data_IF_821173402103
#
_entry.id   IF_821173402103
#
_cell.length_a   1.000
_cell.length_b   1.000
_cell.length_c   1.000
_cell.angle_alpha   90.00
_cell.angle_beta   90.00
_cell.angle_gamma   90.00
#
_symmetry.space_group_name_H-M   'P 1'
#
loop_
_entity.id
_entity.type
_entity.pdbx_description
1 polymer ?
#
# COMPACT_ATOMS: atom_id res chain seq x y z
N UNK A 1 -9.18 37.95 23.50
CA UNK A 1 -9.94 36.62 22.87
C UNK A 1 -9.55 35.49 23.56
N UNK A 2 -8.02 34.96 23.21
CA UNK A 2 -8.07 33.69 24.21
C UNK A 2 -8.12 33.29 25.45
N UNK A 3 -8.73 34.43 27.02
CA UNK A 3 -9.08 34.27 27.87
C UNK A 3 -10.99 34.23 27.54
N UNK A 4 -11.38 34.35 26.82
CA UNK A 4 -13.08 34.10 26.80
C UNK A 4 -13.51 32.92 26.39
N UNK A 5 -12.59 32.21 25.68
CA UNK A 5 -12.34 31.07 25.13
C UNK A 5 -12.11 30.17 25.99
N UNK A 6 -11.37 30.10 27.05
CA UNK A 6 -10.90 29.32 28.57
C UNK A 6 -11.75 29.16 28.83
N UNK A 7 -12.86 30.29 29.35
CA UNK A 7 -13.97 30.52 30.41
C UNK A 7 -15.49 29.80 29.60
N UNK A 8 -15.52 29.42 28.40
CA UNK A 8 -16.67 29.18 27.75
C UNK A 8 -16.49 27.79 27.58
N UNK A 9 -15.47 26.76 27.76
CA UNK A 9 -15.02 25.43 27.92
C UNK A 9 -15.66 25.06 29.08
N UNK A 10 -15.81 25.04 30.19
CA UNK A 10 -15.84 24.75 31.81
C UNK A 10 -17.54 24.51 32.08
N UNK A 11 -18.25 24.57 31.22
CA UNK A 11 -19.93 24.70 31.59
C UNK A 11 -20.36 23.68 30.34
N UNK A 12 -20.09 22.41 30.33
CA UNK A 12 -21.05 21.57 29.84
C UNK A 12 -22.29 21.46 29.89
N UNK A 13 -23.20 22.35 29.69
CA UNK A 13 -24.95 21.82 29.54
C UNK A 13 -25.44 23.65 28.97
N UNK A 14 -25.89 23.53 27.96
CA UNK A 14 -26.08 24.42 26.92
C UNK A 14 -25.06 24.79 25.79
N UNK A 15 -24.63 23.75 24.94
CA UNK A 15 -23.82 24.30 23.62
C UNK A 15 -24.35 25.06 22.38
N UNK A 16 -25.68 24.29 22.42
CA UNK A 16 -27.09 25.15 21.51
C UNK A 16 -27.29 26.48 21.74
N UNK A 17 -26.91 27.32 22.70
CA UNK A 17 -27.23 28.69 23.18
C UNK A 17 -25.87 29.54 22.98
N UNK A 18 -24.56 29.06 22.75
CA UNK A 18 -22.92 29.56 22.43
C UNK A 18 -23.57 30.04 20.91
N UNK A 19 -23.96 29.29 20.08
CA UNK A 19 -23.76 29.05 18.62
C UNK A 19 -24.84 30.70 18.03
N UNK A 20 -25.73 30.07 18.50
CA UNK A 20 -26.70 31.31 18.73
C UNK A 20 -26.50 32.81 19.09
N UNK A 21 -25.69 32.82 20.14
CA UNK A 21 -24.41 34.10 20.96
C UNK A 21 -23.66 34.68 19.21
N UNK A 22 -22.91 33.61 18.72
CA UNK A 22 -22.12 34.00 17.74
C UNK A 22 -22.59 34.76 16.43
N UNK A 23 -24.04 34.13 16.28
CA UNK A 23 -24.64 34.51 15.30
C UNK A 23 -25.09 35.73 15.20
N UNK A 24 -25.48 36.03 16.69
CA UNK A 24 -26.17 37.70 16.82
C UNK A 24 -24.90 38.69 16.97
N UNK A 25 -23.37 38.09 17.42
CA UNK A 25 -22.99 39.14 17.38
C UNK A 25 -22.06 39.78 16.02
N UNK A 26 -22.21 38.44 15.08
CA UNK A 26 -21.87 38.91 13.27
C UNK A 26 -22.53 39.87 12.44
N UNK A 27 -24.39 39.06 12.78
CA UNK A 27 -25.33 40.37 12.15
C UNK A 27 -25.17 41.66 12.71
N UNK A 28 -24.69 41.62 13.67
CA UNK A 28 -24.78 43.29 14.89
C UNK A 28 -23.94 43.89 13.98
N UNK A 29 -22.68 43.63 13.27
CA UNK A 29 -21.70 44.54 12.95
C UNK A 29 -21.95 45.08 11.08
N UNK A 30 -22.89 44.10 10.82
CA UNK A 30 -23.57 44.67 9.18
C UNK A 30 -24.61 46.02 8.71
N UNK A 31 -24.76 46.63 10.15
CA UNK A 31 -25.77 47.35 9.59
C UNK A 31 -25.70 48.87 9.52
N UNK A 32 -24.30 49.30 9.52
CA UNK A 32 -23.80 50.70 9.90
C UNK A 32 -23.01 51.17 8.78
N UNK A 33 -22.80 50.96 7.71
CA UNK A 33 -21.83 51.22 6.38
C UNK A 33 -22.44 51.12 5.14
N UNK A 34 -23.15 52.19 4.59
CA UNK A 34 -23.01 52.50 3.50
C UNK A 34 -24.60 53.73 2.86
N UNK A 35 -24.39 54.79 3.32
CA UNK A 35 -25.18 55.83 3.08
C UNK A 35 -23.93 57.23 2.25
N UNK A 36 -24.01 56.49 1.34
CA UNK A 36 -23.28 58.20 0.24
C UNK A 36 -23.20 57.55 -1.07
N UNK A 37 -23.97 58.50 -2.02
CA UNK A 37 -23.90 58.70 -3.21
C UNK A 37 -24.74 58.12 -4.46
N UNK A 38 -25.54 58.77 -5.17
CA UNK A 38 -26.42 58.49 -6.64
C UNK A 38 -25.54 58.61 -7.94
N UNK A 39 -25.55 57.80 -8.29
CA UNK A 39 -25.76 58.13 -9.73
C UNK A 39 -24.95 56.68 -11.05
N UNK A 40 -25.50 55.50 -10.57
CA UNK A 40 -24.93 54.14 -11.04
C UNK A 40 -26.01 52.86 -10.60
N UNK A 41 -27.45 53.78 -9.76
CA UNK A 41 -27.56 53.01 -8.83
C UNK A 41 -28.13 51.48 -8.82
N UNK A 42 -28.87 51.24 -9.61
CA UNK A 42 -29.54 49.71 -10.14
C UNK A 42 -28.62 48.71 -10.08
N UNK A 43 -27.23 48.88 -10.34
CA UNK A 43 -25.99 47.64 -10.81
C UNK A 43 -25.63 47.56 -9.35
N UNK A 44 -25.07 48.70 -8.30
CA UNK A 44 -24.74 48.60 -7.34
C UNK A 44 -25.39 48.15 -6.50
N UNK A 45 -26.76 47.97 -6.17
CA UNK A 45 -27.96 47.94 -5.52
C UNK A 45 -28.17 46.41 -5.35
N UNK A 46 -27.85 45.72 -6.92
CA UNK A 46 -28.24 44.06 -7.08
C UNK A 46 -26.89 43.52 -7.06
N UNK A 47 -25.64 43.98 -6.75
CA UNK A 47 -24.28 43.53 -6.16
C UNK A 47 -24.12 43.45 -4.70
N UNK A 48 -24.73 44.80 -4.42
CA UNK A 48 -24.64 44.75 -2.61
C UNK A 48 -25.89 43.57 -2.55
N UNK A 49 -26.77 43.71 -2.78
CA UNK A 49 -28.14 42.52 -2.35
C UNK A 49 -27.15 40.95 -2.61
N UNK A 50 -26.37 40.89 -3.82
CA UNK A 50 -26.15 39.85 -4.42
C UNK A 50 -24.76 39.53 -3.11
N UNK A 51 -24.12 40.65 -3.13
CA UNK A 51 -23.47 40.21 -1.54
C UNK A 51 -23.57 39.72 -0.36
N UNK A 52 -24.78 40.23 0.24
CA UNK A 52 -25.00 40.37 1.12
C UNK A 52 -25.88 38.99 1.36
N UNK A 53 -26.62 37.85 0.19
CA UNK A 53 -26.93 37.09 0.04
C UNK A 53 -26.02 35.82 0.21
N UNK A 54 -25.05 36.14 -0.67
CA UNK A 54 -23.46 35.29 -0.91
C UNK A 54 -22.81 35.39 0.69
N UNK A 55 -23.23 36.28 1.79
CA UNK A 55 -22.62 36.05 3.06
C UNK A 55 -23.87 34.96 3.55
N UNK A 56 -24.79 34.99 3.05
CA UNK A 56 -26.20 34.51 4.46
C UNK A 56 -25.76 33.33 3.60
N UNK A 57 -25.52 32.71 2.45
CA UNK A 57 -25.11 31.85 1.95
C UNK A 57 -23.97 30.63 2.35
N UNK A 58 -22.97 31.52 2.88
CA UNK A 58 -21.36 31.09 3.35
C UNK A 58 -21.97 31.14 4.59
N UNK A 59 -22.51 31.81 5.49
CA UNK A 59 -23.13 31.36 7.06
C UNK A 59 -23.93 30.05 7.27
N UNK A 60 -25.07 29.54 6.23
CA UNK A 60 -25.67 28.62 5.85
C UNK A 60 -25.21 27.32 5.77
N UNK A 61 -23.78 27.70 4.95
CA UNK A 61 -22.78 26.31 4.59
C UNK A 61 -22.22 26.17 6.12
N UNK A 62 -21.72 27.18 6.91
CA UNK A 62 -21.03 26.65 8.21
C UNK A 62 -21.65 26.23 9.06
N UNK A 63 -22.98 26.94 9.35
CA UNK A 63 -23.94 25.60 10.16
C UNK A 63 -24.26 24.22 10.14
N UNK A 64 -24.30 24.22 8.42
CA UNK A 64 -24.27 23.07 7.80
C UNK A 64 -23.59 22.05 7.87
N UNK A 65 -21.81 22.68 8.06
CA UNK A 65 -20.65 21.92 8.01
C UNK A 65 -20.29 21.80 9.23
N UNK A 66 -20.86 22.57 10.50
CA UNK A 66 -20.35 22.24 11.93
C UNK A 66 -21.39 21.02 12.38
N UNK A 67 -22.64 21.00 11.87
CA UNK A 67 -23.86 19.96 12.55
C UNK A 67 -23.61 18.84 11.49
N UNK A 68 -22.94 18.37 10.14
CA UNK A 68 -21.77 17.22 9.98
C UNK A 68 -21.00 17.07 10.96
N UNK A 69 -20.29 18.00 10.55
CA UNK A 69 -18.97 17.25 11.86
C UNK A 69 -19.35 16.69 13.38
N UNK A 70 -20.16 17.74 13.77
CA UNK A 70 -20.72 16.99 15.19
C UNK A 70 -21.72 16.29 15.30
N UNK A 71 -21.92 15.33 14.06
CA UNK A 71 -22.44 13.64 13.80
C UNK A 71 -22.00 13.08 13.26
N UNK A 72 -20.31 13.49 13.00
CA UNK A 72 -19.11 12.77 12.82
C UNK A 72 -19.43 12.38 11.02
N UNK A 73 -20.04 13.33 10.83
CA UNK A 73 -20.18 13.08 8.73
C UNK A 73 -19.22 13.85 8.33
N UNK A 74 -18.77 13.26 6.96
CA UNK A 74 -17.95 14.99 6.22
C UNK A 74 -19.01 15.99 5.44
N UNK A 75 -18.61 16.93 5.93
CA UNK A 75 -19.00 18.10 5.44
C UNK A 75 -18.68 18.63 4.01
N UNK A 76 -17.97 17.62 3.36
CA UNK A 76 -17.92 17.72 2.05
C UNK A 76 -19.00 18.06 1.15
N UNK A 77 -19.44 18.53 -0.16
CA UNK A 77 -20.48 18.88 -0.51
C UNK A 77 -20.01 18.04 -1.82
N UNK A 78 -20.81 17.40 -2.64
CA UNK A 78 -20.62 17.04 -3.56
C UNK A 78 -21.23 18.24 -4.94
N UNK A 79 -20.91 19.29 -4.71
CA UNK A 79 -20.93 20.04 -5.68
C UNK A 79 -21.78 21.52 -4.59
N UNK A 80 -22.41 22.38 -5.52
CA UNK A 80 -23.00 23.09 -4.75
C UNK A 80 -24.59 23.18 -4.13
N UNK A 81 -25.17 23.02 -2.95
CA UNK A 81 -25.95 23.03 -2.40
C UNK A 81 -27.03 24.29 -2.16
N UNK A 82 -27.61 24.40 -3.10
CA UNK A 82 -29.17 24.97 -4.04
C UNK A 82 -29.92 25.80 -2.60
N UNK A 83 -29.94 27.29 -2.65
CA UNK A 83 -30.75 27.66 -1.67
C UNK A 83 -32.15 28.36 -2.71
N UNK A 84 -33.03 28.67 -1.63
CA UNK A 84 -33.75 29.83 -2.35
C UNK A 84 -33.48 31.47 -3.36
N UNK A 85 -32.07 31.82 -2.71
CA UNK A 85 -31.54 32.80 -3.02
C UNK A 85 -30.48 32.73 -3.32
N UNK A 86 -29.73 31.57 -3.31
CA UNK A 86 -27.87 31.66 -3.46
C UNK A 86 -27.70 30.27 -3.51
N UNK A 87 -26.39 29.31 -3.60
CA UNK A 87 -25.90 27.90 -3.12
C UNK A 87 -24.34 28.22 -2.26
N UNK A 88 -24.48 27.34 -1.91
CA UNK A 88 -23.02 27.24 -1.15
C UNK A 88 -22.61 25.92 -1.00
N UNK A 89 -20.97 25.68 -1.44
CA UNK A 89 -19.89 24.73 -1.35
C UNK A 89 -19.40 24.24 -0.22
N UNK A 90 -18.72 23.26 0.32
CA UNK A 90 -18.01 23.08 1.48
C UNK A 90 -17.07 22.05 1.23
N UNK A 91 -15.76 22.57 1.76
CA UNK A 91 -14.59 21.51 1.15
C UNK A 91 -13.47 21.65 2.56
N UNK A 92 -12.80 20.38 3.03
CA UNK A 92 -12.31 20.28 3.88
C UNK A 92 -10.36 20.53 3.24
N UNK A 93 -9.59 21.07 3.83
CA UNK A 93 -8.57 20.98 3.58
C UNK A 93 -7.59 20.79 5.18
N UNK A 94 -7.88 19.47 6.04
CA UNK A 94 -7.81 19.50 7.20
C UNK A 94 -6.76 20.24 7.60
N UNK A 95 -6.56 20.95 9.02
CA UNK A 95 -7.85 21.11 9.54
C UNK A 95 -8.72 21.72 9.43
N UNK A 96 -8.63 22.71 8.45
CA UNK A 96 -9.37 23.60 7.98
C UNK A 96 -10.57 23.76 7.19
N UNK A 97 -11.87 23.66 7.45
CA UNK A 97 -13.44 23.86 6.87
C UNK A 97 -13.31 25.01 5.69
N UNK A 98 -13.31 24.91 4.80
CA UNK A 98 -13.45 26.22 3.76
C UNK A 98 -14.93 26.24 3.26
N UNK A 99 -15.55 27.30 3.70
CA UNK A 99 -17.24 27.31 3.00
C UNK A 99 -17.26 28.57 1.71
N UNK A 100 -17.87 27.87 0.50
CA UNK A 100 -18.01 29.59 -0.34
C UNK A 100 -19.49 29.82 -0.55
N UNK A 101 -19.94 30.29 -0.28
CA UNK A 101 -21.14 31.21 -0.14
C UNK A 101 -21.42 31.79 -2.05
N UNK A 102 -22.13 31.58 -2.17
CA UNK A 102 -22.78 32.30 -3.83
C UNK A 102 -24.17 32.59 -4.00
N UNK A 103 -24.10 33.68 -4.71
CA UNK A 103 -25.23 34.32 -5.21
C UNK A 103 -25.15 35.03 -6.16
N UNK A 104 -25.83 34.90 -7.55
CA UNK A 104 -26.04 35.39 -8.79
C UNK A 104 -23.91 35.76 -8.91
N UNK A 105 -23.28 36.54 -9.26
CA UNK A 105 -21.72 36.61 -9.74
C UNK A 105 -21.11 36.87 -8.33
N UNK A 106 -21.41 37.11 -7.38
CA UNK A 106 -21.07 37.62 -5.98
C UNK A 106 -20.99 35.87 -5.26
N UNK A 107 -19.81 36.03 -4.78
CA UNK A 107 -18.97 35.24 -3.79
C UNK A 107 -18.09 35.30 -2.56
N UNK A 108 -18.30 34.84 -1.46
CA UNK A 108 -18.08 34.93 -0.30
C UNK A 108 -17.36 33.44 0.20
N UNK A 109 -16.12 33.45 0.71
CA UNK A 109 -15.26 32.50 1.30
C UNK A 109 -15.16 32.74 3.08
N UNK A 110 -15.55 31.88 3.62
CA UNK A 110 -15.35 31.45 5.09
C UNK A 110 -14.45 29.95 5.70
N UNK A 111 -13.81 30.24 6.17
CA UNK A 111 -12.86 29.20 7.17
C UNK A 111 -13.04 29.31 8.17
N UNK A 112 -13.03 28.40 9.05
CA UNK A 112 -12.79 28.10 10.85
C UNK A 112 -12.32 26.57 10.49
N UNK A 113 -11.19 26.45 11.65
CA UNK A 113 -10.54 25.39 11.96
C UNK A 113 -12.16 24.43 12.82
N UNK A 114 -11.76 23.21 12.96
CA UNK A 114 -12.10 22.21 13.54
C UNK A 114 -11.69 21.15 13.87
N UNK A 115 -12.52 20.22 14.70
CA UNK A 115 -11.47 19.15 15.13
C UNK A 115 -12.55 17.88 14.32
N UNK A 116 -11.71 17.02 13.70
CA UNK A 116 -12.81 16.27 13.02
C UNK A 116 -12.60 14.69 13.86
N UNK A 117 -13.65 13.64 13.49
CA UNK A 117 -13.66 12.46 14.22
C UNK A 117 -12.05 11.72 14.39
N UNK A 118 -11.49 11.74 13.46
CA UNK A 118 -10.14 11.21 13.54
C UNK A 118 -9.16 11.81 14.30
N UNK A 119 -9.30 13.29 14.87
CA UNK A 119 -8.49 13.24 16.40
C UNK A 119 -9.11 13.29 17.07
N UNK A 120 -10.14 12.29 17.23
CA UNK A 120 -10.25 12.10 18.60
C UNK A 120 -9.67 10.43 18.47
N UNK A 121 -10.21 9.57 17.23
CA UNK A 121 -9.19 8.22 17.00
C UNK A 121 -7.74 7.96 17.48
N UNK A 122 -7.97 7.16 18.65
CA UNK A 122 -6.51 6.64 18.93
C UNK A 122 -6.53 5.57 18.12
N UNK A 123 -5.88 5.58 17.07
CA UNK A 123 -5.46 3.60 16.56
C UNK A 123 -4.01 3.14 17.22
N UNK A 124 -3.72 2.34 17.56
CA UNK A 124 -2.77 1.62 18.50
C UNK A 124 -2.72 0.39 18.36
N UNK A 125 -1.12 -0.28 18.71
CA UNK A 125 -0.58 -1.61 18.41
C UNK A 125 -0.43 -2.18 19.90
N UNK A 126 -1.37 -2.52 20.21
CA UNK A 126 -0.75 -3.17 21.15
C UNK A 126 -0.79 -4.40 21.64
N UNK A 127 0.06 -5.08 22.04
CA UNK A 127 0.52 -6.62 21.79
C UNK A 127 0.86 -7.27 20.06
N UNK A 128 0.71 -6.01 19.31
CA UNK A 128 1.08 -6.71 17.97
C UNK A 128 2.11 -7.10 17.88
N UNK A 129 0.98 -8.42 16.89
CA UNK A 129 1.45 -9.72 16.39
C UNK A 129 1.34 -10.22 15.48
N UNK A 130 2.28 -10.78 14.84
CA UNK A 130 1.73 -11.83 13.04
C UNK A 130 1.99 -13.10 13.66
N UNK A 131 0.68 -14.04 13.44
CA UNK A 131 0.30 -15.15 13.97
C UNK A 131 0.17 -14.99 15.46
N UNK A 132 0.68 -16.76 16.19
CA UNK A 132 0.47 -17.22 17.31
C UNK A 132 0.07 -18.11 16.95
N UNK A 133 -0.36 -19.01 18.57
CA UNK A 133 0.05 -20.41 19.57
C UNK A 133 -2.02 -20.79 18.33
N UNK A 134 -2.99 -19.62 18.29
CA UNK A 134 -4.13 -19.85 17.79
C UNK A 134 -3.68 -19.59 15.87
N UNK A 135 -2.85 -18.97 15.80
CA UNK A 135 -2.56 -19.15 13.72
C UNK A 135 -1.34 -19.44 13.54
N UNK A 136 -0.56 -20.66 13.53
CA UNK A 136 0.46 -21.55 13.58
C UNK A 136 1.24 -20.99 12.26
N UNK A 137 0.11 -20.25 11.03
CA UNK A 137 0.61 -20.44 9.53
C UNK A 137 0.88 -19.64 9.39
N UNK A 138 0.67 -18.42 10.47
CA UNK A 138 1.37 -16.66 10.14
C UNK A 138 0.52 -15.68 9.51
N UNK A 139 -0.45 -16.35 9.21
CA UNK A 139 -1.60 -15.65 8.16
C UNK A 139 -2.68 -13.88 8.96
N UNK A 140 -2.47 -14.35 10.25
CA UNK A 140 -3.22 -13.29 10.80
C UNK A 140 -2.59 -11.51 11.42
N UNK A 141 -2.71 -10.96 11.81
CA UNK A 141 -2.43 -9.80 12.36
C UNK A 141 -3.16 -9.76 13.36
N UNK A 142 -2.65 -9.28 14.75
CA UNK A 142 -3.38 -8.82 16.12
C UNK A 142 -2.88 -7.79 17.04
N UNK A 143 -3.73 -7.68 17.70
CA UNK A 143 -3.05 -6.67 18.68
C UNK A 143 -3.26 -5.08 18.24
N UNK A 144 -4.28 -5.16 17.25
CA UNK A 144 -4.70 -3.64 16.90
C UNK A 144 -5.87 -3.35 18.20
N UNK A 145 -5.98 -2.07 18.41
CA UNK A 145 -7.30 -1.59 18.96
C UNK A 145 -7.51 -0.25 18.00
N UNK A 146 -8.32 0.15 18.39
CA UNK A 146 -9.56 1.56 18.03
C UNK A 146 -9.76 2.19 19.29
N UNK A 147 -9.72 3.31 19.84
CA UNK A 147 -10.29 3.85 21.25
C UNK A 147 -10.44 5.71 20.62
N UNK A 148 -11.11 5.64 21.76
CA UNK A 148 -12.37 6.83 21.25
C UNK A 148 -11.63 7.91 22.47
N UNK A 149 -10.58 9.04 22.31
CA UNK A 149 -10.08 9.94 23.32
C UNK A 149 -10.99 11.02 23.45
N UNK A 150 -11.62 11.20 23.36
CA UNK A 150 -12.50 12.58 23.16
C UNK A 150 -14.55 11.66 23.38
N UNK A 151 -14.99 13.15 23.04
CA UNK A 151 -16.82 13.28 23.57
C UNK A 151 -17.20 12.73 22.26
N UNK A 152 -16.60 13.11 20.62
CA UNK A 152 -17.44 12.87 19.70
C UNK A 152 -17.08 11.35 19.52
N UNK A 153 -18.10 10.97 18.36
CA UNK A 153 -18.91 9.23 18.49
C UNK A 153 -18.00 9.46 17.02
N UNK A 154 -16.85 8.92 16.81
CA UNK A 154 -16.01 8.59 15.79
C UNK A 154 -17.20 7.28 14.97
N UNK A 155 -16.76 6.97 13.68
CA UNK A 155 -17.47 5.98 13.22
C UNK A 155 -16.68 5.48 12.12
N UNK A 156 -15.80 4.55 11.72
CA UNK A 156 -14.90 3.78 11.26
C UNK A 156 -15.56 3.60 10.17
N UNK A 157 -15.24 3.39 8.54
CA UNK A 157 -16.31 2.92 7.19
C UNK A 157 -15.01 2.60 6.51
N UNK A 158 -13.96 2.66 6.44
CA UNK A 158 -12.57 2.19 6.09
C UNK A 158 -11.49 2.17 6.58
N UNK A 159 -10.80 0.45 6.30
CA UNK A 159 -9.65 0.24 6.54
C UNK A 159 -8.40 -0.02 5.05
N UNK A 160 -7.41 0.26 5.38
CA UNK A 160 -6.09 -0.01 4.57
C UNK A 160 -5.49 -0.68 4.89
N UNK A 161 -4.55 -1.55 4.69
CA UNK A 161 -3.36 -2.54 5.46
C UNK A 161 -2.45 -1.77 4.31
N UNK A 162 -1.17 -1.71 5.09
CA UNK A 162 0.12 -1.86 3.89
C UNK A 162 1.21 -1.91 4.94
N UNK A 163 2.19 -2.59 3.60
CA UNK A 163 3.66 -3.22 4.81
C UNK A 163 5.05 -2.94 3.89
N UNK A 164 5.71 -3.07 4.85
CA UNK A 164 7.02 -2.91 4.13
C UNK A 164 8.16 -3.69 4.67
N UNK A 165 8.71 -5.06 3.78
CA UNK A 165 8.45 -5.23 2.63
C UNK A 165 7.68 -5.09 1.87
N UNK A 166 7.37 -4.95 0.20
CA UNK A 166 6.08 -5.10 -0.24
C UNK A 166 5.20 -6.22 -0.71
N UNK A 167 4.62 -7.07 -0.07
CA UNK A 167 4.11 -8.38 -0.16
C UNK A 167 2.64 -8.41 -1.07
N UNK A 168 2.78 -9.44 -1.84
CA UNK A 168 1.54 -9.83 -2.83
C UNK A 168 0.23 -10.35 -1.75
N UNK A 169 0.09 -9.99 -0.20
CA UNK A 169 -1.12 -10.76 0.22
C UNK A 169 -2.48 -9.74 0.31
N UNK A 170 -3.33 -10.78 0.33
CA UNK A 170 -4.49 -10.29 0.16
C UNK A 170 -5.22 -9.88 1.40
N UNK A 171 -6.02 -9.10 2.15
CA UNK A 171 -7.04 -9.39 3.46
C UNK A 171 -8.18 -9.83 2.61
N UNK A 172 -8.45 -10.69 3.64
CA UNK A 172 -9.41 -12.11 3.32
C UNK A 172 -10.56 -11.94 4.84
N UNK A 173 -10.10 -11.59 6.03
CA UNK A 173 -10.81 -10.77 7.08
C UNK A 173 -10.81 -10.03 7.63
N UNK A 174 -11.18 -9.51 8.21
CA UNK A 174 -11.34 -8.31 9.09
C UNK A 174 -12.19 -8.68 10.44
N UNK A 175 -11.89 -8.84 12.11
CA UNK A 175 -12.80 -9.03 12.96
C UNK A 175 -12.90 -7.66 14.02
N UNK A 176 -13.67 -7.56 14.45
CA UNK A 176 -13.59 -6.57 15.63
C UNK A 176 -14.48 -6.66 16.52
N UNK A 177 -13.84 -6.87 18.04
CA UNK A 177 -14.80 -7.55 19.05
C UNK A 177 -15.00 -8.65 18.97
N UNK A 178 -14.57 -9.49 17.93
CA UNK A 178 -15.54 -10.96 17.59
C UNK A 178 -15.58 -10.91 16.79
N UNK A 179 -16.87 -9.95 15.98
CA UNK A 179 -17.61 -9.51 15.23
C UNK A 179 -16.80 -9.32 13.82
N UNK A 180 -17.23 -10.47 12.50
CA UNK A 180 -16.91 -10.24 11.12
C UNK A 180 -17.54 -8.91 10.41
N UNK A 181 -16.58 -8.08 10.23
CA UNK A 181 -16.91 -6.48 9.75
C UNK A 181 -16.55 -6.65 8.42
N UNK A 182 -15.93 -7.86 7.96
CA UNK A 182 -15.37 -7.93 6.82
C UNK A 182 -15.19 -8.97 6.08
N UNK A 183 -15.46 -9.43 5.32
CA UNK A 183 -14.77 -11.52 4.56
C UNK A 183 -14.96 -11.27 2.95
N UNK A 184 -14.18 -11.44 2.59
CA UNK A 184 -14.05 -12.16 0.74
C UNK A 184 -12.90 -13.17 0.83
N UNK A 185 -13.59 -14.55 -0.08
CA UNK A 185 -12.98 -15.51 -0.64
C UNK A 185 -11.55 -15.35 -1.16
N UNK A 186 -11.74 -14.36 -1.91
CA UNK A 186 -10.52 -13.42 -3.09
C UNK A 186 -9.89 -12.76 -1.99
N UNK A 187 -10.23 -12.00 -1.50
CA UNK A 187 -9.31 -11.20 -0.89
C UNK A 187 -9.03 -9.88 -1.59
N UNK A 188 -8.64 -8.94 -0.54
CA UNK A 188 -8.11 -7.10 -1.72
C UNK A 188 -6.94 -6.73 -1.33
N UNK A 189 -6.39 -6.65 -2.42
CA UNK A 189 -5.00 -6.23 -2.48
C UNK A 189 -4.50 -5.50 -1.32
N UNK A 190 -3.10 -6.07 -0.42
CA UNK A 190 -2.59 -4.76 0.27
C UNK A 190 -2.95 -3.24 -0.49
N UNK A 191 -2.83 -2.01 0.44
CA UNK A 191 -2.92 -0.67 0.03
C UNK A 191 -3.83 -0.34 -0.54
N UNK A 192 -5.09 -1.03 -0.89
CA UNK A 192 -6.53 -0.91 -1.43
C UNK A 192 -7.37 -0.84 -0.34
N UNK A 193 -8.28 0.23 -0.13
CA UNK A 193 -9.41 0.79 0.65
C UNK A 193 -10.69 -0.33 0.84
N UNK A 194 -10.40 -0.97 1.93
CA UNK A 194 -11.78 -1.83 2.37
C UNK A 194 -12.92 -1.35 2.82
N UNK A 195 -14.10 -1.39 2.21
CA UNK A 195 -15.10 -1.41 2.64
C UNK A 195 -15.76 -2.02 3.61
N UNK A 196 -15.85 -1.85 5.07
CA UNK A 196 -16.39 -2.49 6.49
C UNK A 196 -17.58 -2.12 6.80
N UNK A 197 -18.33 -3.19 7.48
CA UNK A 197 -19.24 -2.81 8.15
C UNK A 197 -18.83 -1.63 9.18
N UNK A 198 -19.68 -0.55 9.82
CA UNK A 198 -19.38 0.59 10.10
C UNK A 198 -18.75 0.49 11.75
N UNK A 199 -17.61 0.54 12.13
CA UNK A 199 -17.44 0.56 13.42
C UNK A 199 -17.85 2.11 14.26
N UNK A 200 -18.60 1.46 15.30
CA UNK A 200 -18.85 3.10 16.07
C UNK A 200 -18.25 3.24 17.17
N UNK A 201 -17.65 3.86 17.64
CA UNK A 201 -16.76 4.13 18.76
C UNK A 201 -17.84 5.19 19.89
N UNK A 202 -18.91 4.24 20.33
CA UNK A 202 -19.90 5.31 21.28
C UNK A 202 -19.88 5.76 22.38
N UNK A 203 -18.58 6.05 22.72
CA UNK A 203 -17.92 6.67 24.11
C UNK A 203 -16.95 6.89 24.13
N UNK A 204 -16.48 8.21 25.47
CA UNK A 204 -15.01 8.24 25.45
C UNK A 204 -14.76 7.23 26.19
N UNK A 205 -13.22 6.47 25.84
CA UNK A 205 -12.92 5.71 26.30
C UNK A 205 -13.06 4.04 25.78
N UNK A 206 -14.64 3.88 25.09
CA UNK A 206 -14.51 2.83 23.99
C UNK A 206 -13.20 2.39 23.48
N UNK A 207 -13.01 1.17 23.59
CA UNK A 207 -12.06 0.30 22.74
C UNK A 207 -12.27 -0.65 22.16
N UNK A 208 -12.42 -0.82 20.81
CA UNK A 208 -12.61 -1.62 19.94
C UNK A 208 -11.45 -2.44 19.28
N UNK A 209 -11.01 -4.12 20.01
CA UNK A 209 -10.20 -4.20 19.43
C UNK A 209 -10.27 -4.96 17.97
N UNK A 210 -9.43 -4.59 16.94
CA UNK A 210 -9.36 -5.56 15.82
C UNK A 210 -8.61 -6.81 16.07
N UNK A 211 -9.59 -7.54 16.44
CA UNK A 211 -8.79 -8.83 17.21
C UNK A 211 -8.33 -9.99 16.04
N UNK A 212 -8.63 -10.02 15.00
CA UNK A 212 -8.37 -10.81 13.99
C UNK A 212 -8.05 -9.97 11.93
N UNK A 213 -7.29 -9.98 11.74
CA UNK A 213 -6.96 -10.00 10.35
C UNK A 213 -6.26 -10.60 9.74
N UNK A 214 -6.99 -11.68 8.99
CA UNK A 214 -6.32 -12.28 8.16
C UNK A 214 -6.18 -12.50 6.52
N UNK A 215 -5.30 -12.88 6.25
CA UNK A 215 -4.64 -12.93 5.12
C UNK A 215 -4.57 -13.94 4.11
N UNK A 216 -4.36 -13.56 2.39
CA UNK A 216 -3.95 -14.97 1.54
C UNK A 216 -2.90 -15.86 2.00
N UNK A 217 -2.20 -15.43 2.71
CA UNK A 217 -0.84 -16.32 2.68
C UNK A 217 -0.02 -15.78 3.96
N UNK A 218 0.99 -16.00 4.65
CA UNK A 218 1.73 -16.09 5.68
C UNK A 218 2.25 -14.58 5.74
N UNK A 219 2.44 -13.95 6.56
CA UNK A 219 3.09 -12.71 6.88
C UNK A 219 4.46 -12.93 7.19
N UNK A 220 5.37 -12.51 7.04
CA UNK A 220 6.88 -12.35 7.01
C UNK A 220 7.33 -11.40 8.62
N UNK A 221 7.29 -12.16 9.30
CA UNK A 221 7.52 -11.45 10.65
C UNK A 221 8.71 -10.51 10.35
N UNK A 222 8.43 -9.52 11.51
CA UNK A 222 9.59 -8.79 11.84
C UNK A 222 9.29 -7.55 10.29
N UNK A 223 7.77 -7.59 9.84
CA UNK A 223 7.55 -6.64 9.08
C UNK A 223 6.70 -5.54 9.64
N UNK A 224 7.10 -4.09 8.69
CA UNK A 224 6.56 -3.23 9.45
C UNK A 224 5.26 -2.93 8.62
N UNK A 225 4.02 -2.78 9.51
CA UNK A 225 2.37 -2.99 8.91
C UNK A 225 2.00 -1.14 8.79
N UNK A 226 1.44 -0.58 7.82
CA UNK A 226 1.15 0.77 7.71
C UNK A 226 -0.30 0.34 8.21
N UNK A 227 -1.35 0.59 8.68
CA UNK A 227 -2.68 0.74 9.12
C UNK A 227 -3.53 2.24 8.88
N UNK A 228 -4.39 2.40 8.11
CA UNK A 228 -4.62 3.60 7.51
C UNK A 228 -6.21 2.82 8.18
N UNK A 229 -7.51 3.89 9.22
CA UNK A 229 -8.50 3.90 9.16
C UNK A 229 -9.15 5.29 8.48
N UNK A 230 -10.28 4.93 7.79
CA UNK A 230 -10.79 6.31 7.18
C UNK A 230 -12.46 6.17 7.81
N UNK A 231 -12.67 7.62 8.67
CA UNK A 231 -13.94 7.77 8.94
C UNK A 231 -15.12 8.14 8.32
N UNK A 232 -16.42 8.14 8.64
CA UNK A 232 -17.39 8.69 7.92
C UNK A 232 -17.28 10.19 7.52
N UNK A 233 -16.72 10.77 8.38
CA UNK A 233 -16.21 12.47 8.37
C UNK A 233 -15.47 12.27 7.01
N UNK A 234 -14.44 11.56 6.52
CA UNK A 234 -13.31 11.42 5.60
C UNK A 234 -12.28 12.03 6.27
N UNK A 235 -11.85 12.15 7.73
CA UNK A 235 -10.89 11.76 8.02
C UNK A 235 -10.25 10.59 8.29
N UNK A 236 -8.45 10.51 8.34
CA UNK A 236 -7.81 9.71 7.99
C UNK A 236 -7.21 9.49 9.61
N UNK A 237 -6.76 8.29 9.93
CA UNK A 237 -5.89 8.13 11.20
C UNK A 237 -4.75 6.61 10.79
N UNK A 238 -3.62 7.01 10.84
CA UNK A 238 -2.45 6.38 10.44
C UNK A 238 -1.46 5.37 11.51
N UNK A 239 -1.73 4.38 11.65
CA UNK A 239 -0.31 3.76 12.38
C UNK A 239 0.55 3.24 11.78
N UNK A 240 1.86 2.83 12.43
CA UNK A 240 2.81 1.98 12.03
C UNK A 240 2.90 1.41 13.50
N UNK A 241 2.91 -0.16 12.95
CA UNK A 241 3.13 -1.65 14.22
C UNK A 241 4.27 -2.29 13.24
N UNK A 242 5.15 -2.34 14.33
CA UNK A 242 5.82 -3.10 14.13
C UNK A 242 5.64 -4.58 14.74
N UNK A 243 5.82 -5.80 14.22
CA UNK A 243 6.29 -6.89 14.89
C UNK A 243 7.31 -7.01 16.11
N UNK A 244 7.41 -6.37 17.14
CA UNK A 244 8.31 -6.56 18.06
C UNK A 244 8.72 -7.70 18.66
N UNK A 245 9.38 -8.87 18.18
CA UNK A 245 9.81 -10.04 18.53
C UNK A 245 9.80 -9.69 19.71
N UNK A 246 9.40 -10.04 21.01
CA UNK A 246 9.91 -10.04 22.21
C UNK A 246 10.92 -10.96 22.13
N UNK A 247 12.18 -10.79 22.11
CA UNK A 247 13.66 -11.68 22.64
C UNK A 247 12.96 -12.35 23.94
N UNK A 248 12.56 -13.54 23.80
CA UNK A 248 12.66 -13.98 25.37
C UNK A 248 13.72 -14.79 25.25
N UNK A 249 14.71 -14.19 25.92
CA UNK A 249 15.93 -14.49 26.37
C UNK A 249 16.31 -15.79 27.16
N UNK A 250 15.59 -17.12 25.80
CA UNK A 250 15.88 -18.40 26.45
C UNK A 250 15.91 -19.32 25.40
N UNK A 251 16.94 -19.07 24.76
CA UNK A 251 17.58 -20.48 24.08
C UNK A 251 16.44 -21.84 23.58
N UNK A 252 16.08 -21.85 22.50
CA UNK A 252 17.11 -21.75 21.16
C UNK A 252 16.39 -21.49 20.04
N UNK A 253 17.46 -20.79 19.62
CA UNK A 253 17.73 -20.38 17.99
C UNK A 253 17.06 -21.56 17.23
N UNK A 254 15.71 -21.84 17.08
CA UNK A 254 15.48 -22.62 15.73
C UNK A 254 16.16 -21.93 14.36
N UNK A 255 17.50 -22.46 13.98
CA UNK A 255 17.87 -22.44 12.48
C UNK A 255 16.42 -22.19 11.75
N UNK A 256 16.15 -21.46 11.66
CA UNK A 256 15.26 -20.36 10.51
C UNK A 256 15.74 -21.05 8.90
N UNK A 257 16.42 -22.21 9.06
CA UNK A 257 17.12 -22.73 7.75
C UNK A 257 15.88 -22.20 6.89
N UNK A 258 15.89 -21.43 5.81
CA UNK A 258 14.58 -21.17 4.86
C UNK A 258 13.61 -22.20 3.96
N UNK A 259 13.66 -23.29 4.90
CA UNK A 259 12.68 -24.43 4.19
C UNK A 259 13.75 -25.28 2.77
N UNK A 260 14.43 -24.05 2.07
CA UNK A 260 15.95 -24.76 0.83
C UNK A 260 16.97 -24.43 1.42
N UNK A 261 18.00 -25.17 0.74
CA UNK A 261 19.25 -24.75 0.40
C UNK A 261 19.60 -24.96 -1.10
N UNK A 262 20.68 -23.93 -1.81
CA UNK A 262 21.05 -23.82 -2.90
C UNK A 262 22.39 -24.21 -2.88
N UNK A 263 22.91 -25.27 -3.92
CA UNK A 263 23.79 -26.24 -3.68
C UNK A 263 24.65 -26.10 -5.14
N UNK A 264 25.04 -25.65 -5.88
CA UNK A 264 25.79 -25.77 -7.27
C UNK A 264 24.64 -25.20 -8.17
N UNK A 265 23.82 -24.53 -7.75
CA UNK A 265 22.94 -23.69 -9.01
C UNK A 265 21.65 -25.39 -8.95
N UNK A 266 21.35 -25.88 -8.04
CA UNK A 266 20.47 -26.70 -7.46
C UNK A 266 19.45 -26.16 -6.85
N UNK A 267 18.52 -26.05 -6.53
CA UNK A 267 17.58 -25.63 -5.29
C UNK A 267 17.31 -26.77 -4.56
N UNK A 268 17.15 -27.42 -3.42
CA UNK A 268 17.06 -28.61 -3.11
C UNK A 268 15.42 -27.90 -1.69
N UNK A 269 14.23 -28.33 -1.60
CA UNK A 269 13.17 -27.83 -0.60
C UNK A 269 13.26 -28.60 0.23
N UNK A 270 12.42 -28.53 1.64
CA UNK A 270 11.53 -29.31 2.41
C UNK A 270 10.50 -29.90 1.88
N UNK A 271 10.16 -30.48 2.45
CA UNK A 271 8.42 -30.55 2.57
C UNK A 271 7.54 -29.84 2.57
N UNK A 272 6.33 -29.63 2.47
CA UNK A 272 4.80 -28.70 1.84
C UNK A 272 5.72 -27.88 1.83
N UNK A 273 6.52 -27.60 0.80
CA UNK A 273 6.81 -26.25 0.13
C UNK A 273 6.24 -25.91 -1.31
N UNK A 274 5.79 -24.78 -1.76
CA UNK A 274 5.46 -24.17 -3.27
C UNK A 274 7.04 -23.76 -3.28
N UNK A 275 6.95 -23.74 -5.17
CA UNK A 275 8.07 -22.83 -5.30
C UNK A 275 7.64 -22.00 -6.72
N UNK A 276 7.78 -21.14 -6.46
CA UNK A 276 7.54 -19.88 -7.50
C UNK A 276 8.90 -19.49 -8.76
N UNK A 277 8.63 -18.76 -9.77
CA UNK A 277 9.43 -18.86 -10.85
C UNK A 277 9.37 -17.91 -11.38
N UNK A 278 9.75 -16.47 -11.54
CA UNK A 278 9.59 -15.18 -12.01
C UNK A 278 10.39 -15.06 -13.08
N UNK A 279 10.39 -14.73 -14.35
CA UNK A 279 11.58 -14.13 -15.28
C UNK A 279 11.53 -12.84 -14.85
N UNK A 280 12.57 -11.92 -14.46
CA UNK A 280 12.43 -10.71 -13.94
C UNK A 280 12.94 -10.28 -15.58
N UNK A 281 13.64 -10.55 -16.19
CA UNK A 281 13.93 -9.69 -17.79
C UNK A 281 14.46 -11.10 -18.65
N UNK A 282 14.73 -10.81 -19.96
CA UNK A 282 15.46 -11.62 -20.89
C UNK A 282 15.78 -10.62 -21.68
N UNK A 283 17.35 -10.43 -21.31
CA UNK A 283 18.36 -9.40 -22.77
C UNK A 283 19.23 -9.77 -23.34
N UNK A 284 19.20 -10.36 -24.45
CA UNK A 284 19.81 -11.31 -25.42
C UNK A 284 19.42 -10.53 -27.07
N UNK A 285 20.87 -10.18 -27.87
CA UNK A 285 20.71 -10.27 -29.13
C UNK A 285 22.14 -10.56 -29.62
N UNK A 286 21.45 -10.65 -31.19
CA UNK A 286 22.34 -11.28 -31.99
C UNK A 286 23.51 -10.35 -32.33
N UNK A 287 24.66 -10.36 -31.58
CA UNK A 287 25.60 -9.39 -32.26
C UNK A 287 25.38 -7.94 -31.06
N UNK A 288 25.71 -6.89 -31.27
CA UNK A 288 25.93 -5.53 -30.37
C UNK A 288 24.88 -4.87 -31.83
N UNK A 289 23.49 -4.50 -31.33
CA UNK A 289 22.76 -3.31 -32.03
C UNK A 289 21.41 -4.50 -33.13
N UNK A 290 22.03 -5.97 -32.60
CA UNK A 290 21.22 -6.76 -33.24
C UNK A 290 20.04 -6.96 -33.27
N UNK A 291 19.49 -7.73 -34.14
CA UNK A 291 17.97 -8.39 -33.72
C UNK A 291 17.77 -9.47 -32.04
N UNK A 292 16.58 -9.44 -31.32
CA UNK A 292 16.52 -10.34 -30.11
C UNK A 292 16.75 -10.91 -30.73
N UNK A 293 17.28 -12.16 -29.87
CA UNK A 293 17.20 -13.39 -29.75
C UNK A 293 16.05 -14.17 -28.49
N UNK A 294 15.25 -15.57 -29.31
CA UNK A 294 14.36 -16.13 -28.31
C UNK A 294 15.21 -16.92 -27.29
N UNK A 295 14.56 -16.61 -26.18
CA UNK A 295 14.34 -17.18 -24.70
C UNK A 295 13.61 -18.20 -24.23
N UNK A 296 14.38 -19.04 -24.34
CA UNK A 296 12.79 -19.99 -23.56
C UNK A 296 13.40 -20.51 -22.46
N UNK A 297 12.40 -20.87 -21.39
CA UNK A 297 12.80 -21.31 -20.06
C UNK A 297 11.80 -23.09 -19.65
N UNK A 298 12.74 -23.58 -19.24
CA UNK A 298 11.74 -25.21 -18.59
C UNK A 298 12.13 -24.89 -17.01
N UNK A 299 11.34 -25.71 -16.03
CA UNK A 299 11.89 -26.04 -14.91
C UNK A 299 11.92 -27.34 -14.94
N UNK A 300 12.96 -28.04 -14.38
CA UNK A 300 13.08 -29.59 -14.11
C UNK A 300 12.86 -29.19 -12.33
N UNK A 301 11.86 -30.19 -12.00
CA UNK A 301 11.74 -31.33 -10.50
C UNK A 301 12.28 -32.95 -10.49
N UNK A 302 12.98 -32.79 -9.38
CA UNK A 302 13.72 -34.04 -8.99
C UNK A 302 14.20 -34.34 -10.38
N UNK A 303 15.38 -33.84 -11.45
CA UNK A 303 16.08 -34.29 -12.61
C UNK A 303 14.88 -34.18 -13.70
N UNK A 304 13.66 -34.42 -13.58
CA UNK A 304 12.49 -34.66 -14.76
C UNK A 304 11.84 -32.82 -15.02
N UNK A 305 12.52 -32.61 -16.36
CA UNK A 305 11.72 -30.96 -16.65
C UNK A 305 10.36 -31.58 -17.97
N UNK A 306 9.82 -30.42 -17.37
CA UNK A 306 8.12 -30.67 -17.95
C UNK A 306 8.16 -30.35 -19.26
N UNK A 307 8.35 -31.35 -20.47
CA UNK A 307 7.88 -30.66 -21.62
C UNK A 307 6.24 -29.87 -22.14
N UNK A 308 5.89 -29.43 -22.54
CA UNK A 308 6.57 -28.37 -23.91
C UNK A 308 7.83 -27.28 -22.55
N UNK A 309 8.38 -26.67 -23.50
CA UNK A 309 9.26 -25.26 -22.53
C UNK A 309 7.86 -24.72 -22.33
N UNK A 310 8.06 -24.09 -20.95
CA UNK A 310 7.11 -23.05 -20.36
C UNK A 310 6.53 -22.07 -21.09
N UNK A 311 5.71 -21.55 -20.78
CA UNK A 311 5.00 -20.55 -21.32
C UNK A 311 4.65 -20.63 -22.86
N UNK A 312 4.21 -21.82 -22.73
CA UNK A 312 3.43 -22.44 -24.42
C UNK A 312 4.49 -22.68 -25.39
N UNK A 313 6.04 -22.39 -25.18
CA UNK A 313 7.14 -22.60 -26.08
C UNK A 313 7.11 -21.11 -26.42
N UNK A 314 7.13 -20.05 -25.94
CA UNK A 314 6.66 -18.87 -26.36
C UNK A 314 8.54 -17.95 -26.10
N UNK A 315 8.48 -16.90 -26.72
CA UNK A 315 9.56 -15.97 -25.93
C UNK A 315 9.59 -16.01 -24.63
N UNK A 316 10.50 -15.48 -23.40
CA UNK A 316 10.22 -14.94 -22.17
C UNK A 316 11.07 -13.73 -22.19
N UNK A 317 9.90 -12.38 -22.06
CA UNK A 317 10.72 -11.30 -21.92
C UNK A 317 11.07 -10.53 -20.74
N UNK A 318 9.92 -10.95 -19.43
CA UNK A 318 9.73 -10.62 -18.27
C UNK A 318 8.59 -9.96 -17.63
N UNK A 319 8.18 -10.43 -16.89
CA UNK A 319 6.77 -10.47 -15.77
C UNK A 319 6.37 -12.20 -16.06
N UNK A 320 6.64 -12.77 -16.76
CA UNK A 320 6.41 -14.33 -16.93
C UNK A 320 6.52 -14.97 -15.36
N UNK A 321 5.55 -15.77 -15.10
CA UNK A 321 5.61 -16.71 -13.51
C UNK A 321 4.98 -17.64 -14.22
N UNK A 322 5.49 -18.98 -13.29
CA UNK A 322 5.73 -20.17 -13.31
C UNK A 322 5.55 -20.75 -11.94
N UNK A 323 4.22 -21.00 -11.35
CA UNK A 323 3.95 -21.49 -10.14
C UNK A 323 4.13 -23.25 -10.42
N UNK A 324 5.47 -24.10 -9.42
CA UNK A 324 5.05 -25.75 -9.61
C UNK A 324 3.65 -25.80 -8.93
N UNK A 325 2.51 -26.18 -9.82
CA UNK A 325 1.39 -26.83 -8.85
C UNK A 325 1.67 -27.66 -7.98
N UNK A 326 1.04 -27.67 -7.15
CA UNK A 326 0.56 -28.04 -5.68
C UNK A 326 2.25 -28.32 -4.71
N UNK A 327 1.90 -28.33 -3.14
CA UNK A 327 3.52 -28.68 -2.36
C UNK A 327 3.88 -29.88 -2.42
N UNK A 328 5.14 -29.14 -2.16
CA UNK A 328 5.88 -30.85 -2.50
C UNK A 328 5.71 -32.08 -1.26
N UNK A 329 4.97 -33.03 -1.38
CA UNK A 329 5.00 -33.69 -0.27
C UNK A 329 6.02 -34.56 0.53
N UNK A 330 7.19 -34.41 -0.30
CA UNK A 330 8.67 -34.58 0.06
C UNK A 330 9.83 -33.39 0.13
N UNK A 331 10.56 -34.08 0.38
CA UNK A 331 11.60 -32.97 0.12
C UNK A 331 12.08 -32.69 -1.80
N UNK A 332 12.14 -31.99 -2.25
CA UNK A 332 12.14 -31.85 -3.92
C UNK A 332 13.47 -31.22 -4.73
N UNK A 333 13.72 -31.45 -5.86
CA UNK A 333 15.00 -30.55 -5.93
C UNK A 333 14.55 -29.94 -7.54
N UNK A 334 14.90 -28.36 -7.63
CA UNK A 334 14.55 -28.10 -8.94
C UNK A 334 15.76 -27.58 -9.44
N UNK A 335 15.58 -27.38 -10.40
CA UNK A 335 16.91 -26.83 -11.88
C UNK A 335 15.89 -25.98 -12.69
N UNK A 336 16.61 -24.90 -13.28
CA UNK A 336 16.19 -24.05 -14.31
C UNK A 336 17.15 -24.56 -15.28
N UNK A 337 16.34 -24.81 -16.69
CA UNK A 337 16.70 -24.67 -18.34
C UNK A 337 16.51 -23.72 -18.62
N UNK A 338 17.19 -23.05 -19.68
CA UNK A 338 17.45 -21.56 -20.72
C UNK A 338 17.94 -22.36 -22.06
N UNK A 339 17.14 -21.65 -23.08
CA UNK A 339 17.43 -21.80 -24.46
C UNK A 339 17.69 -20.90 -25.13
N UNK A 340 18.66 -20.13 -25.68
CA UNK A 340 18.28 -19.16 -26.65
C UNK A 340 18.40 -19.79 -28.03
N UNK A 341 17.88 -18.92 -29.01
CA UNK A 341 17.86 -19.35 -30.38
C UNK A 341 17.60 -18.70 -31.25
N UNK A 342 18.39 -18.12 -31.87
CA UNK A 342 18.26 -17.31 -33.27
C UNK A 342 18.24 -18.52 -34.52
N UNK A 343 16.47 -18.33 -35.03
CA UNK A 343 16.35 -19.50 -35.90
C UNK A 343 17.15 -20.38 -35.76
N UNK A 344 17.21 -20.98 -37.45
CA UNK A 344 18.07 -22.19 -37.24
C UNK A 344 19.63 -22.61 -37.52
N UNK A 345 20.30 -21.45 -37.01
CA UNK A 345 21.41 -21.36 -37.09
C UNK A 345 22.76 -21.34 -36.36
N UNK A 346 21.88 -20.62 -35.19
CA UNK A 346 22.12 -20.64 -33.67
C UNK A 346 21.41 -20.99 -32.62
N UNK A 347 21.55 -21.80 -31.88
CA UNK A 347 21.26 -22.04 -30.48
C UNK A 347 21.95 -22.34 -29.37
N UNK A 348 21.96 -22.33 -28.08
CA UNK A 348 22.59 -22.01 -27.06
C UNK A 348 21.56 -22.79 -26.26
N UNK A 349 21.80 -23.83 -25.05
CA UNK A 349 21.10 -24.43 -24.00
C UNK A 349 21.92 -24.82 -22.83
N UNK A 350 21.57 -24.03 -21.63
CA UNK A 350 22.64 -24.09 -20.07
C UNK A 350 21.16 -24.30 -19.21
N UNK A 351 21.76 -25.07 -18.22
CA UNK A 351 20.84 -25.06 -16.73
C UNK A 351 21.32 -24.17 -16.01
N UNK A 352 20.72 -24.36 -14.27
CA UNK A 352 21.66 -23.72 -13.66
C UNK A 352 22.82 -24.47 -12.59
N UNK A 353 23.12 -25.49 -13.01
CA UNK A 353 24.10 -26.30 -12.37
C UNK A 353 25.19 -25.99 -13.36
N UNK A 354 25.12 -25.62 -14.45
CA UNK A 354 26.35 -25.02 -14.90
C UNK A 354 26.67 -23.77 -14.37
N UNK A 355 27.72 -23.66 -13.30
CA UNK A 355 27.80 -22.21 -12.51
C UNK A 355 29.05 -21.85 -13.25
N UNK A 356 29.20 -22.15 -14.53
CA UNK A 356 30.50 -21.10 -15.38
C UNK A 356 29.08 -20.31 -16.44
N UNK A 357 28.30 -20.77 -16.79
CA UNK A 357 27.03 -20.21 -17.61
C UNK A 357 25.98 -19.54 -16.50
N UNK A 358 25.52 -19.86 -15.18
CA UNK A 358 24.94 -19.50 -14.57
C UNK A 358 25.51 -19.25 -12.85
N UNK A 359 24.71 -18.12 -12.67
CA UNK A 359 25.14 -17.52 -11.28
C UNK A 359 23.90 -17.51 -10.31
N UNK A 360 24.09 -17.31 -9.02
CA UNK A 360 22.91 -17.63 -8.17
C UNK A 360 23.33 -16.55 -7.11
N UNK A 361 22.58 -15.68 -6.72
CA UNK A 361 22.50 -14.62 -5.75
C UNK A 361 21.54 -14.93 -4.62
N UNK A 362 22.18 -14.80 -3.57
CA UNK A 362 21.27 -14.66 -2.16
C UNK A 362 21.57 -13.37 -1.52
N UNK A 363 20.91 -13.24 -0.28
CA UNK A 363 20.33 -11.65 0.21
C UNK A 363 21.77 -11.65 0.76
N UNK A 364 22.26 -10.21 0.49
CA UNK A 364 23.77 -9.59 0.65
C UNK A 364 24.45 -9.72 0.12
N UNK A 365 24.41 -10.61 -1.38
CA UNK A 365 25.14 -10.75 -2.55
C UNK A 365 25.57 -9.81 -3.17
N UNK A 366 26.84 -9.14 -3.68
CA UNK A 366 27.33 -8.01 -4.42
C UNK A 366 26.65 -8.74 -6.66
N UNK A 367 25.51 -8.41 -6.57
CA UNK A 367 25.11 -8.50 -8.33
C UNK A 367 26.52 -8.52 -9.36
N UNK A 368 27.10 -8.73 -10.33
CA UNK A 368 28.26 -8.94 -11.13
C UNK A 368 28.53 -7.55 -11.36
N UNK A 369 29.15 -6.70 -12.04
CA UNK A 369 29.27 -5.21 -12.47
C UNK A 369 29.42 -5.54 -13.92
N UNK A 370 28.13 -5.80 -14.11
CA UNK A 370 28.12 -6.26 -15.81
C UNK A 370 27.41 -4.99 -16.66
N UNK A 371 27.99 -4.26 -17.24
CA UNK A 371 27.30 -3.83 -18.44
C UNK A 371 27.12 -4.24 -19.25
N UNK A 372 25.31 -3.57 -19.95
CA UNK A 372 25.14 -4.66 -21.01
C UNK A 372 25.78 -4.81 -21.83
N UNK A 373 25.74 -5.72 -22.92
CA UNK A 373 26.49 -5.91 -24.01
C UNK A 373 25.98 -5.04 -25.31
N UNK A 374 26.78 -4.06 -26.06
CA UNK A 374 26.07 -4.18 -27.57
C UNK A 374 24.90 -2.78 -27.24
N UNK A 375 24.60 -2.41 -26.49
CA UNK A 375 23.71 -1.98 -25.63
C UNK A 375 22.06 -2.44 -25.38
N UNK A 376 21.98 -3.34 -24.75
CA UNK A 376 21.41 -4.15 -24.20
C UNK A 376 21.08 -3.71 -22.79
N UNK A 377 19.98 -3.93 -21.89
CA UNK A 377 20.15 -3.62 -20.80
C UNK A 377 20.92 -3.82 -19.54
N UNK A 378 21.53 -3.12 -18.59
CA UNK A 378 22.43 -4.24 -17.82
C UNK A 378 21.19 -5.08 -16.83
N UNK A 379 22.15 -6.21 -16.18
CA UNK A 379 21.68 -6.94 -15.50
C UNK A 379 21.23 -5.90 -14.01
N UNK A 380 22.08 -5.06 -13.64
CA UNK A 380 21.35 -3.87 -12.53
C UNK A 380 20.07 -3.68 -12.76
N UNK A 381 19.58 -3.11 -13.65
CA UNK A 381 18.46 -2.54 -14.34
C UNK A 381 17.38 -3.44 -14.04
N UNK A 382 17.50 -4.84 -14.02
CA UNK A 382 16.68 -5.87 -14.66
C UNK A 382 16.37 -5.92 -12.85
N UNK A 383 17.33 -6.12 -11.91
CA UNK A 383 17.03 -6.38 -10.50
C UNK A 383 17.05 -5.32 -9.70
N UNK A 384 16.93 -4.64 -10.56
CA UNK A 384 16.56 -3.40 -9.54
C UNK A 384 15.40 -3.14 -8.35
N UNK A 385 14.98 -3.68 -8.28
CA UNK A 385 13.60 -3.55 -6.88
C UNK A 385 14.11 -4.15 -6.07
N UNK A 386 15.31 -5.53 -6.16
CA UNK A 386 16.00 -6.15 -5.12
C UNK A 386 17.34 -5.88 -4.67
N UNK A 387 17.47 -4.46 -5.39
CA UNK A 387 19.17 -4.10 -4.10
C UNK A 387 18.67 -2.82 -3.46
N UNK A 388 19.56 -3.08 -2.36
CA UNK A 388 19.26 -2.49 -1.11
C UNK A 388 19.94 -0.83 -2.13
N UNK A 389 19.49 -0.31 -1.78
CA UNK A 389 19.75 1.86 -2.35
C UNK A 389 20.96 2.77 -1.70
N UNK A 390 21.19 2.00 -0.33
CA UNK A 390 22.75 2.46 0.19
C UNK A 390 24.09 2.06 -0.25
N UNK A 391 24.02 0.60 -0.38
CA UNK A 391 24.92 -0.62 -0.41
C UNK A 391 24.92 -1.23 -2.17
N UNK A 392 24.20 -1.04 -2.80
CA UNK A 392 24.18 -1.76 -3.96
C UNK A 392 24.21 -3.45 -3.98
N UNK A 393 24.39 -4.11 -2.42
CA UNK A 393 23.81 -5.51 -2.21
C UNK A 393 22.49 -6.21 -2.93
N UNK A 394 22.57 -6.86 -3.15
CA UNK A 394 21.31 -7.85 -3.55
C UNK A 394 20.46 -7.98 -2.20
N UNK A 395 19.30 -7.42 -2.00
CA UNK A 395 18.27 -7.36 -1.16
C UNK A 395 16.85 -8.36 -1.48
N UNK A 396 16.95 -9.58 -1.04
CA UNK A 396 16.24 -10.72 -0.77
C UNK A 396 15.65 -11.11 0.67
N UNK A 397 14.23 -11.40 0.35
CA UNK A 397 13.56 -12.42 1.40
C UNK A 397 14.36 -13.79 1.79
N UNK A 398 14.34 -13.99 3.08
CA UNK A 398 15.02 -15.25 3.10
C UNK A 398 14.78 -16.59 2.65
N UNK A 399 13.61 -16.73 1.99
CA UNK A 399 12.80 -17.35 0.91
C UNK A 399 13.06 -17.14 -0.67
N UNK A 400 13.92 -16.17 -1.03
CA UNK A 400 14.05 -15.55 -2.35
C UNK A 400 15.68 -15.72 -2.47
N UNK A 401 16.32 -16.01 -4.19
CA UNK A 401 17.29 -16.09 -5.12
C UNK A 401 16.88 -15.51 -6.09
N UNK A 402 17.96 -15.13 -6.48
CA UNK A 402 18.03 -14.44 -8.17
C UNK A 402 19.31 -15.43 -8.81
N UNK A 403 18.62 -16.19 -10.18
CA UNK A 403 19.16 -17.00 -10.81
C UNK A 403 20.06 -16.04 -12.14
N UNK A 404 20.87 -15.73 -12.40
CA UNK A 404 21.20 -14.72 -13.91
C UNK A 404 22.39 -15.94 -14.93
N UNK A 405 21.49 -15.90 -15.71
CA UNK A 405 21.86 -16.58 -17.49
C UNK A 405 22.86 -16.02 -17.99
N UNK A 406 24.03 -16.64 -18.67
CA UNK A 406 24.56 -16.08 -19.56
C UNK A 406 24.56 -17.63 -20.94
N UNK A 407 24.17 -16.82 -22.14
CA UNK A 407 23.47 -17.78 -23.18
C UNK A 407 24.14 -17.43 -24.50
N UNK A 408 25.13 -16.43 -24.42
CA UNK A 408 25.53 -15.58 -25.91
C UNK A 408 26.73 -16.18 -26.08
N UNK A 409 27.22 -16.45 -24.98
CA UNK A 409 28.81 -17.24 -24.74
C UNK A 409 29.37 -18.08 -24.58
N UNK A 410 29.94 -19.24 -24.50
CA UNK A 410 30.09 -19.90 -23.91
C UNK A 410 31.66 -19.99 -23.39
N UNK A 411 31.37 -19.62 -22.21
CA UNK A 411 32.53 -19.08 -20.96
C UNK A 411 33.51 -20.61 -20.76
N UNK A 412 32.72 -21.83 -20.90
CA UNK A 412 34.59 -22.84 -20.96
C UNK A 412 35.02 -22.90 -21.99
N UNK A 413 34.69 -21.89 -22.94
CA UNK A 413 35.67 -21.83 -24.16
C UNK A 413 36.42 -20.21 -23.93
N UNK A 414 35.73 -19.45 -24.20
CA UNK A 414 35.78 -18.30 -23.82
C UNK A 414 35.34 -17.42 -22.57
N UNK A 415 36.36 -17.76 -21.03
CA UNK A 415 35.87 -17.60 -19.81
C UNK A 415 35.92 -15.90 -19.66
N UNK A 416 36.41 -15.09 -20.52
CA UNK A 416 37.05 -13.62 -20.72
C UNK A 416 35.84 -12.67 -21.44
N UNK A 417 35.00 -13.61 -22.16
CA UNK A 417 34.18 -12.36 -22.65
C UNK A 417 33.45 -11.22 -22.60
N UNK A 418 33.99 -10.34 -23.59
CA UNK A 418 33.09 -8.90 -22.90
C UNK A 418 31.69 -9.27 -23.28
N UNK A 419 30.95 -9.87 -24.13
CA UNK A 419 29.92 -10.41 -24.30
C UNK A 419 28.92 -11.56 -23.14
N UNK A 420 29.99 -11.73 -22.18
CA UNK A 420 29.10 -12.30 -21.40
C UNK A 420 28.85 -11.33 -20.04
N UNK A 421 27.54 -10.77 -19.35
CA UNK A 421 27.19 -9.63 -19.09
C UNK A 421 26.05 -10.52 -18.05
N UNK A 422 25.51 -11.67 -17.72
CA UNK A 422 24.04 -12.49 -17.47
C UNK A 422 23.30 -12.09 -17.22
N UNK A 423 22.74 -11.32 -18.20
CA UNK A 423 21.10 -10.68 -17.91
C UNK A 423 20.23 -11.38 -19.26
N UNK A 424 21.29 -12.14 -20.13
CA UNK A 424 19.90 -13.46 -21.29
C UNK A 424 18.73 -13.82 -20.68
N UNK A 425 18.90 -14.32 -19.57
CA UNK A 425 17.81 -14.62 -18.46
C UNK A 425 18.03 -14.29 -17.15
N UNK A 426 17.33 -13.29 -16.41
CA UNK A 426 17.05 -13.27 -14.92
C UNK A 426 15.56 -13.97 -14.07
N UNK A 427 16.15 -14.95 -13.60
CA UNK A 427 14.81 -15.52 -12.59
C UNK A 427 14.73 -15.66 -11.20
N UNK A 428 14.02 -14.84 -10.64
CA UNK A 428 13.68 -14.99 -9.05
C UNK A 428 12.97 -15.91 -8.52
N UNK A 429 13.25 -16.94 -7.93
CA UNK A 429 13.08 -17.81 -7.25
C UNK A 429 12.56 -17.77 -6.11
N UNK A 430 11.35 -18.03 -5.50
CA UNK A 430 10.67 -17.99 -4.24
C UNK A 430 10.52 -19.35 -4.00
N UNK A 431 10.57 -19.42 -2.46
CA UNK A 431 10.04 -20.69 -1.85
C UNK A 431 9.50 -20.21 -1.16
N UNK A 432 7.90 -20.63 -1.27
CA UNK A 432 6.92 -20.48 0.22
C UNK A 432 7.18 -21.80 0.78
N UNK A 433 6.98 -21.92 2.26
CA UNK A 433 6.14 -22.80 3.13
C UNK A 433 5.05 -22.42 3.35
N UNK A 434 4.14 -23.87 3.36
CA UNK A 434 2.73 -23.50 3.61
C UNK A 434 2.56 -23.53 5.55
#
# INVERSE_FOLDING_TARGET
MKSLFKKLYKNQKGFAGVASAIGVVLLGFFAFGSMGVVSNTRQEEVDSLNMQRAEFSAAAGMEWAMARINSGLSPNTSGDIMLDHGSFSVTTNDPEVVVVGRSGEAQVTRRFDTIFAGDCLALECTDFSIGGAADPEGKKIMGLSLGNTCALSPVITHLEFNSDPVFANKVKKIKADGEIVWEDDVGICKGEEIDIDDIYLNATNNTVFLDEVEFSNSIVRGSTWYVTATLADGSQVVVSCEDTEEESSGEVVADETPGYEVSGGEISVDPYTEVEFQVLCSEITYGSGGPEIDVKMNVGKDGIYTPPWLFGNQDVDGGEIYVQSGTNTDPATYKVKAKASYYNIWSFTTQSTNTLQVKTLVNGDEPPPLAGYGGQQPVSDCIAPYLDDQTGAVSLLPSQIIMLFELGVNLSTNPGSLAADFQDLVVLVTVNTD
#
